data_IF_801760915973
#
_entry.id   IF_801760915973
#
_cell.length_a   1.000
_cell.length_b   1.000
_cell.length_c   1.000
_cell.angle_alpha   90.00
_cell.angle_beta   90.00
_cell.angle_gamma   90.00
#
_symmetry.space_group_name_H-M   'P 1'
#
loop_
_entity.id
_entity.type
_entity.pdbx_description
1 polymer ?
#
# COMPACT_ATOMS: atom_id res chain seq x y z
N UNK A 1 8.51 -13.19 13.46
CA UNK A 1 8.10 -12.55 12.03
C UNK A 1 6.42 -12.45 12.09
N UNK A 2 5.64 -11.96 12.57
CA UNK A 2 4.01 -12.09 12.42
C UNK A 2 4.23 -12.48 10.45
N UNK A 3 3.35 -12.93 9.58
CA UNK A 3 2.74 -12.83 8.28
C UNK A 3 1.87 -12.44 8.19
N UNK A 4 1.32 -11.86 7.16
CA UNK A 4 0.34 -10.79 6.83
C UNK A 4 0.50 -9.00 7.26
N UNK A 5 1.51 -9.38 8.31
CA UNK A 5 1.70 -7.77 9.01
C UNK A 5 2.28 -6.59 7.75
N UNK A 6 1.14 -5.63 7.49
CA UNK A 6 0.89 -4.67 6.79
C UNK A 6 1.51 -3.39 7.28
N UNK A 7 1.79 -2.16 6.71
CA UNK A 7 1.94 -1.20 7.11
C UNK A 7 1.62 0.30 5.70
N UNK A 8 0.93 0.81 5.43
CA UNK A 8 0.58 2.14 4.57
C UNK A 8 0.89 3.44 5.05
N UNK A 9 1.04 4.26 4.14
CA UNK A 9 1.23 5.56 4.75
C UNK A 9 -0.14 6.45 3.42
N UNK A 10 -0.76 7.52 4.33
CA UNK A 10 -1.90 7.93 3.17
C UNK A 10 -0.85 9.47 3.07
N UNK A 11 -0.91 9.72 2.11
CA UNK A 11 -0.21 11.13 1.44
C UNK A 11 -0.96 12.07 0.63
N UNK A 12 -0.99 13.11 1.47
CA UNK A 12 -1.81 14.53 0.51
C UNK A 12 -1.26 15.35 0.43
N UNK A 13 0.06 15.28 0.54
CA UNK A 13 1.52 16.62 -0.09
C UNK A 13 2.19 16.52 -0.63
N UNK A 14 3.27 17.23 -1.03
CA UNK A 14 4.32 16.89 -1.74
C UNK A 14 5.33 16.83 -0.52
N UNK A 15 5.24 17.49 0.35
CA UNK A 15 6.03 17.50 1.61
C UNK A 15 5.79 16.41 2.19
N UNK A 16 5.03 14.99 2.64
CA UNK A 16 4.44 13.92 2.91
C UNK A 16 5.23 13.59 2.32
N UNK A 17 4.95 13.19 0.81
CA UNK A 17 5.56 12.19 -0.14
C UNK A 17 7.35 12.17 -0.18
N UNK A 18 7.59 13.19 -0.30
CA UNK A 18 9.21 13.60 -0.05
C UNK A 18 9.81 12.52 1.27
N UNK A 19 8.80 13.22 2.38
CA UNK A 19 9.42 12.62 4.31
C UNK A 19 9.24 11.01 4.33
N UNK A 20 8.28 10.30 3.06
CA UNK A 20 8.16 8.87 3.28
C UNK A 20 9.46 8.09 2.11
N UNK A 21 9.99 8.48 0.64
CA UNK A 21 10.34 8.51 -0.15
C UNK A 21 12.10 8.73 -0.03
N UNK A 22 12.06 9.73 0.21
CA UNK A 22 13.86 9.78 0.29
C UNK A 22 14.59 9.69 1.37
N UNK A 23 14.31 8.35 2.44
CA UNK A 23 15.00 7.67 2.81
C UNK A 23 16.57 7.44 2.23
N UNK A 24 17.38 7.91 1.80
CA UNK A 24 18.53 8.02 1.08
C UNK A 24 18.50 7.55 -0.61
N UNK A 25 17.51 7.52 -1.22
CA UNK A 25 17.26 7.36 -2.92
C UNK A 25 17.62 8.64 -3.50
N UNK A 26 17.99 8.99 -4.30
CA UNK A 26 17.51 10.19 -5.40
C UNK A 26 17.03 9.67 -6.46
N UNK A 27 15.86 9.20 -6.64
CA UNK A 27 14.56 9.03 -7.48
C UNK A 27 13.94 10.33 -7.93
N UNK A 28 13.80 10.45 -8.90
CA UNK A 28 13.13 11.77 -9.43
C UNK A 28 11.60 11.27 -9.28
N UNK A 29 10.89 11.74 -8.38
CA UNK A 29 9.36 11.70 -8.19
C UNK A 29 8.50 12.10 -8.94
N UNK A 30 7.30 11.03 -9.38
CA UNK A 30 6.58 11.62 -10.01
C UNK A 30 5.71 13.09 -9.55
N UNK A 31 5.84 13.98 -10.95
CA UNK A 31 4.61 14.93 -10.28
C UNK A 31 3.23 14.86 -9.89
N UNK A 32 2.64 14.59 -8.79
CA UNK A 32 0.93 14.50 -8.43
C UNK A 32 0.86 15.62 -7.65
N UNK A 33 -0.60 16.12 -8.77
CA UNK A 33 -1.43 16.91 -7.70
C UNK A 33 -2.24 16.91 -6.77
N UNK A 34 -1.63 16.82 -5.57
CA UNK A 34 -2.35 16.41 -3.98
C UNK A 34 -3.26 17.37 -3.75
N UNK A 35 -4.08 18.41 -4.73
CA UNK A 35 -4.96 19.18 -4.85
C UNK A 35 -6.12 18.23 -5.25
N UNK A 36 -6.15 17.62 -5.99
CA UNK A 36 -6.88 16.22 -6.51
C UNK A 36 -6.82 15.06 -6.61
N UNK A 37 -5.86 14.55 -5.78
CA UNK A 37 -5.51 13.53 -5.99
C UNK A 37 -4.99 13.06 -4.26
N UNK A 38 -5.06 11.80 -3.84
CA UNK A 38 -4.70 11.00 -2.66
C UNK A 38 -3.33 9.70 -2.87
N UNK A 39 -2.46 9.67 -2.52
CA UNK A 39 -1.26 9.09 -2.77
C UNK A 39 -1.46 7.26 -1.66
N UNK A 40 -1.37 6.82 -1.52
CA UNK A 40 -1.42 5.66 -0.80
C UNK A 40 -0.19 4.44 -1.48
N UNK A 41 0.63 4.18 -0.36
CA UNK A 41 1.90 3.30 -0.60
C UNK A 41 2.01 2.84 0.77
N UNK A 42 2.88 1.29 0.69
CA UNK A 42 2.53 0.91 1.45
C UNK A 42 3.92 -0.89 1.33
N UNK A 43 3.44 -1.26 2.44
CA UNK A 43 3.91 -2.66 2.52
C UNK A 43 3.08 -3.92 3.04
N UNK A 44 3.28 -4.83 2.71
CA UNK A 44 2.66 -6.24 3.74
C UNK A 44 3.78 -7.62 3.61
N UNK A 45 3.78 -8.12 4.51
CA UNK A 45 4.97 -9.30 4.41
C UNK A 45 4.08 -10.84 4.69
N UNK A 46 4.94 -11.41 3.30
CA UNK A 46 3.86 -12.60 3.60
C UNK A 46 5.20 -13.84 3.86
N UNK A 47 4.46 -15.25 3.98
CA UNK A 47 5.18 -16.02 3.73
C UNK A 47 6.18 -16.54 2.60
N UNK A 48 6.13 -16.23 1.43
CA UNK A 48 6.87 -16.37 0.60
C UNK A 48 6.56 -15.67 -1.05
N UNK A 49 7.10 -15.22 -1.80
CA UNK A 49 7.07 -14.51 -3.07
C UNK A 49 6.10 -15.17 -4.21
N UNK A 50 5.37 -15.85 -3.67
CA UNK A 50 4.05 -16.39 -4.24
C UNK A 50 2.80 -15.91 -4.67
N UNK A 51 3.06 -14.80 -4.81
CA UNK A 51 1.39 -13.59 -4.50
C UNK A 51 1.72 -12.96 -5.20
N UNK A 52 0.48 -12.18 -6.00
CA UNK A 52 0.18 -11.10 -6.83
C UNK A 52 -0.93 -10.42 -6.25
N UNK A 53 -0.65 -8.66 -5.84
CA UNK A 53 -1.60 -7.68 -5.87
C UNK A 53 -2.89 -7.93 -7.25
N UNK A 54 -3.99 -8.45 -6.77
CA UNK A 54 -5.10 -8.58 -7.68
C UNK A 54 -6.19 -7.39 -7.81
N UNK A 55 -6.12 -6.71 -6.51
CA UNK A 55 -7.28 -6.05 -6.86
C UNK A 55 -6.77 -4.63 -5.54
N UNK A 56 -7.17 -3.77 -5.17
CA UNK A 56 -7.32 -2.87 -4.11
C UNK A 56 -8.05 -1.61 -4.16
N UNK A 57 -8.82 -1.42 -3.24
CA UNK A 57 -9.66 -0.50 -3.14
C UNK A 57 -9.84 0.11 -1.69
N UNK A 58 -10.38 1.67 -2.12
CA UNK A 58 -10.20 2.67 -0.75
C UNK A 58 -11.76 2.35 -0.21
N UNK A 59 -12.37 2.47 1.34
CA UNK A 59 -13.45 2.62 1.59
C UNK A 59 -13.62 3.51 2.62
N UNK A 60 -14.93 4.38 2.69
CA UNK A 60 -15.21 5.56 3.85
C UNK A 60 -15.86 4.96 4.70
N UNK A 61 -15.60 4.23 6.17
CA UNK A 61 -16.67 3.73 7.11
C UNK A 61 -16.53 4.44 8.06
N UNK A 62 -17.25 5.81 7.94
CA UNK A 62 -17.74 6.81 8.94
C UNK A 62 -16.67 7.49 9.49
N UNK A 63 -15.68 7.43 10.80
CA UNK A 63 -14.40 8.31 10.91
C UNK A 63 -13.37 7.50 10.74
N UNK A 64 -13.22 6.44 9.65
CA UNK A 64 -12.40 6.00 9.40
C UNK A 64 -12.28 5.67 7.72
N UNK A 65 -10.74 5.06 7.16
CA UNK A 65 -11.11 4.34 6.04
C UNK A 65 -10.16 2.96 5.76
N UNK A 66 -10.76 2.00 5.52
CA UNK A 66 -10.84 0.69 5.52
C UNK A 66 -9.51 0.60 3.61
N UNK A 67 -8.51 0.24 3.53
CA UNK A 67 -7.77 0.12 2.40
C UNK A 67 -7.52 -1.70 2.00
N UNK A 68 -8.62 -2.00 0.92
CA UNK A 68 -9.06 -3.70 0.77
C UNK A 68 -8.00 -3.71 0.00
N UNK A 69 -7.20 -4.44 -0.28
CA UNK A 69 -6.04 -5.42 -0.55
C UNK A 69 -6.27 -6.71 -0.89
N UNK A 70 -6.51 -7.19 -2.22
CA UNK A 70 -6.64 -8.43 -2.44
C UNK A 70 -5.08 -9.23 -3.26
N UNK A 71 -4.56 -10.21 -2.64
CA UNK A 71 -3.54 -10.87 -3.00
C UNK A 71 -3.98 -12.45 -3.89
N UNK A 72 -3.65 -12.66 -4.72
CA UNK A 72 -4.34 -14.34 -5.17
C UNK A 72 -2.29 -15.05 -5.75
N UNK A 73 -2.83 -15.75 -4.81
CA UNK A 73 -1.56 -17.38 -5.07
C UNK A 73 -1.59 -17.45 -6.34
N UNK A 74 -0.23 -17.66 -6.78
CA UNK A 74 0.45 -18.09 -8.17
C UNK A 74 0.41 -19.39 -7.97
N UNK A 75 0.26 -19.88 -8.95
CA UNK A 75 0.60 -21.62 -9.22
C UNK A 75 2.06 -21.73 -9.08
N UNK A 76 2.76 -23.12 -8.64
CA UNK A 76 3.89 -23.49 -8.66
C UNK A 76 4.13 -23.65 -7.31
N UNK A 77 6.03 -23.96 -7.46
CA UNK A 77 6.51 -23.96 -6.06
C UNK A 77 7.31 -22.89 -5.78
N UNK A 78 7.30 -22.37 -4.78
CA UNK A 78 8.01 -21.17 -4.12
C UNK A 78 9.01 -21.63 -2.74
N UNK A 79 10.11 -20.93 -2.89
CA UNK A 79 10.68 -20.69 -1.66
C UNK A 79 10.28 -20.58 -0.46
N UNK A 80 10.25 -20.84 0.81
CA UNK A 80 9.36 -20.37 2.18
C UNK A 80 10.48 -19.03 2.46
N UNK A 81 10.82 -17.73 1.61
CA UNK A 81 11.31 -16.68 1.87
C UNK A 81 10.16 -15.97 2.14
N UNK A 82 10.10 -14.98 3.99
CA UNK A 82 9.22 -14.08 3.78
C UNK A 82 10.00 -13.09 3.11
N UNK A 83 8.66 -12.77 2.70
CA UNK A 83 9.08 -12.01 1.12
C UNK A 83 8.20 -10.39 1.68
N UNK A 84 8.70 -9.18 1.25
CA UNK A 84 8.40 -7.83 1.43
C UNK A 84 7.13 -7.40 0.10
N UNK A 85 6.08 -7.27 0.17
CA UNK A 85 5.15 -7.12 -1.16
C UNK A 85 5.03 -5.07 -0.72
N UNK A 86 5.96 -4.67 -1.88
CA UNK A 86 5.33 -3.26 -2.02
C UNK A 86 3.76 -2.68 -3.05
N UNK A 87 3.54 -1.55 -2.50
CA UNK A 87 1.94 -1.46 -3.25
C UNK A 87 1.87 0.10 -3.19
N UNK A 88 1.45 0.59 -3.91
CA UNK A 88 0.80 1.99 -4.18
C UNK A 88 -0.25 2.00 -5.46
N UNK A 89 -0.96 3.17 -4.87
CA UNK A 89 -2.18 3.07 -5.38
C UNK A 89 -2.85 5.34 -5.67
N UNK A 90 -3.03 5.59 -6.46
CA UNK A 90 -3.67 6.98 -6.64
C UNK A 90 -5.09 6.92 -7.14
N UNK A 91 -5.70 7.80 -5.86
CA UNK A 91 -6.80 7.67 -5.44
C UNK A 91 -7.57 9.29 -5.75
N UNK A 92 -8.89 9.59 -6.08
CA UNK A 92 -9.37 10.84 -5.87
C UNK A 92 -9.28 11.33 -5.25
N UNK A 93 -8.91 12.86 -3.96
CA UNK A 93 -8.66 13.13 -2.49
C UNK A 93 -9.29 12.60 -1.69
N UNK A 94 -8.97 12.05 -1.19
CA UNK A 94 -9.48 11.42 0.03
C UNK A 94 -9.17 12.24 1.39
N UNK A 95 -9.91 12.20 2.16
CA UNK A 95 -10.37 13.18 3.66
C UNK A 95 -9.07 12.21 4.48
N UNK A 96 -9.18 13.18 5.39
CA UNK A 96 -7.42 12.84 6.20
C UNK A 96 -8.26 12.22 7.87
N UNK A 97 -8.57 10.95 7.18
CA UNK A 97 -9.02 9.92 8.27
C UNK A 97 -8.01 8.78 8.36
N UNK A 98 -8.27 8.24 9.69
CA UNK A 98 -7.14 6.93 9.78
C UNK A 98 -7.76 6.04 8.86
N UNK A 99 -6.42 5.54 8.23
CA UNK A 99 -6.21 4.14 7.22
C UNK A 99 -6.18 2.56 8.29
N UNK A 100 -7.12 1.63 7.92
CA UNK A 100 -7.36 0.55 7.99
C UNK A 100 -6.45 -0.51 7.15
N UNK A 101 -5.99 -1.22 7.21
CA UNK A 101 -5.36 -2.02 5.89
C UNK A 101 -6.60 -3.68 5.97
N UNK A 102 -7.36 -3.67 4.95
CA UNK A 102 -7.70 -5.15 4.90
C UNK A 102 -6.98 -5.85 4.42
N UNK A 103 -6.37 -7.19 4.51
CA UNK A 103 -5.65 -7.91 3.92
C UNK A 103 -6.43 -9.47 3.29
N UNK A 104 -6.13 -9.11 2.12
CA UNK A 104 -7.16 -10.66 2.01
C UNK A 104 -6.61 -11.58 0.64
N UNK A 105 -6.74 -12.93 0.97
CA UNK A 105 -5.52 -13.62 -0.03
C UNK A 105 -6.90 -14.87 -0.10
N UNK A 106 -6.56 -15.01 -1.62
CA UNK A 106 -7.43 -15.56 -2.67
C UNK A 106 -7.51 -16.81 -3.74
#
# INVERSE_FOLDING_TARGET
MEFGESECFLINSKSEFKAVVTDGVEVPLPDIDFKKYSLIIGKCTLGDPGYVLDEQAVHTEGDHMKLQLQYRRLDGFFPCVVTDFYFWGLYQKLPDLPLEVDLDII
#
